data_IF_625752687807
#
_entry.id   IF_625752687807
#
_cell.length_a   1.000
_cell.length_b   1.000
_cell.length_c   1.000
_cell.angle_alpha   90.00
_cell.angle_beta   90.00
_cell.angle_gamma   90.00
#
_symmetry.space_group_name_H-M   'P 1'
#
loop_
_entity.id
_entity.type
_entity.pdbx_description
1 polymer ?
#
# COMPACT_ATOMS: atom_id res chain seq x y z
N UNK A 1 -19.32 -4.81 0.74
CA UNK A 1 -18.03 -5.19 1.22
C UNK A 1 -16.71 -3.97 1.31
N UNK A 2 -15.10 -4.48 2.37
CA UNK A 2 -14.33 -3.34 2.29
C UNK A 2 -13.51 -4.26 2.17
N UNK A 3 -12.04 -3.72 1.64
CA UNK A 3 -10.66 -4.31 1.67
C UNK A 3 -10.10 -3.45 2.08
N UNK A 4 -8.76 -4.12 2.69
CA UNK A 4 -7.96 -3.21 3.64
C UNK A 4 -6.40 -3.61 2.92
N UNK A 5 -5.62 -2.80 2.82
CA UNK A 5 -4.43 -2.90 2.23
C UNK A 5 -3.11 -2.52 2.41
N UNK A 6 -2.50 -3.19 3.34
CA UNK A 6 -1.15 -2.98 4.00
C UNK A 6 -0.53 -2.96 2.82
N UNK A 7 0.37 -1.33 3.38
CA UNK A 7 1.71 -0.62 2.59
C UNK A 7 2.56 -0.27 2.90
N UNK A 8 3.72 -0.26 2.57
CA UNK A 8 4.80 0.11 3.16
C UNK A 8 5.95 0.12 1.86
N UNK A 9 6.48 1.93 1.30
CA UNK A 9 7.04 1.96 0.19
C UNK A 9 8.50 1.83 0.43
N UNK A 10 8.89 2.34 1.68
CA UNK A 10 10.06 2.32 1.92
C UNK A 10 10.96 1.22 1.97
N UNK A 11 12.08 1.08 1.21
CA UNK A 11 12.93 -0.13 1.28
C UNK A 11 12.14 -1.36 0.92
N UNK A 12 10.80 -1.32 0.49
CA UNK A 12 10.25 -2.70 -0.07
C UNK A 12 10.32 -3.57 -1.20
N UNK A 13 10.41 -4.14 -1.05
CA UNK A 13 10.97 -5.47 -1.65
C UNK A 13 12.12 -5.59 -2.28
N UNK A 14 12.45 -5.70 -0.91
CA UNK A 14 14.27 -5.60 -0.60
C UNK A 14 15.10 -6.86 -1.50
N UNK A 15 14.26 -8.16 -1.88
CA UNK A 15 14.46 -9.32 -2.30
C UNK A 15 14.53 -9.11 -4.27
N UNK A 16 14.14 -7.68 -4.45
CA UNK A 16 14.39 -7.53 -5.71
C UNK A 16 15.91 -6.57 -5.78
N UNK A 17 16.38 -6.10 -5.18
CA UNK A 17 17.50 -5.49 -4.82
C UNK A 17 18.62 -5.65 -5.83
N UNK A 18 18.97 -6.72 -6.74
CA UNK A 18 20.00 -7.58 -7.72
C UNK A 18 19.46 -7.45 -8.58
N UNK A 19 18.48 -7.02 -8.80
CA UNK A 19 17.64 -6.21 -10.15
C UNK A 19 17.26 -4.81 -10.18
N UNK A 20 16.62 -4.24 -9.43
CA UNK A 20 16.17 -3.11 -9.09
C UNK A 20 16.84 -2.47 -7.86
N UNK A 21 16.88 -0.97 -8.54
CA UNK A 21 17.32 0.21 -7.44
C UNK A 21 16.21 0.52 -6.62
N UNK A 22 16.68 1.06 -5.26
CA UNK A 22 15.72 1.40 -4.34
C UNK A 22 14.58 2.29 -4.67
N UNK A 23 15.18 3.59 -5.60
CA UNK A 23 13.73 4.50 -6.12
C UNK A 23 12.98 3.68 -7.14
N UNK A 24 13.63 2.38 -8.18
CA UNK A 24 12.84 1.80 -8.76
C UNK A 24 11.46 0.73 -8.28
N UNK A 25 12.11 0.06 -6.86
CA UNK A 25 11.77 -0.77 -6.24
C UNK A 25 10.20 0.33 -5.56
N UNK A 26 10.97 1.08 -5.16
CA UNK A 26 9.72 2.23 -4.73
C UNK A 26 8.31 2.92 -5.44
N UNK A 27 9.37 2.85 -6.70
CA UNK A 27 8.49 3.31 -8.06
C UNK A 27 7.41 2.34 -8.41
N UNK A 28 8.28 0.78 -8.37
CA UNK A 28 7.70 0.00 -8.59
C UNK A 28 6.15 -0.94 -7.40
N UNK A 29 6.29 -0.33 -6.83
CA UNK A 29 5.63 -0.76 -5.14
C UNK A 29 4.22 -0.01 -5.57
N UNK A 30 4.19 1.42 -5.71
CA UNK A 30 3.68 2.30 -5.97
C UNK A 30 2.42 1.91 -7.07
N UNK A 31 3.28 1.65 -8.20
CA UNK A 31 2.59 1.66 -9.19
C UNK A 31 1.25 0.08 -9.18
N UNK A 32 2.30 -1.16 -8.20
CA UNK A 32 1.26 -2.27 -7.96
C UNK A 32 0.04 -1.74 -7.19
N UNK A 33 0.37 -0.71 -6.65
CA UNK A 33 -0.71 0.10 -4.99
C UNK A 33 -1.65 0.17 -5.96
N UNK A 34 -2.03 1.04 -7.28
CA UNK A 34 -2.47 1.97 -8.14
C UNK A 34 -3.28 0.83 -8.85
N UNK A 35 -2.90 -0.66 -9.29
CA UNK A 35 -3.37 -1.38 -10.00
C UNK A 35 -3.99 -2.12 -9.37
N UNK A 36 -3.91 -2.55 -8.12
CA UNK A 36 -5.10 -3.07 -7.09
C UNK A 36 -5.87 -2.71 -6.82
N UNK A 37 -5.81 -0.69 -6.23
CA UNK A 37 -7.02 0.00 -6.23
C UNK A 37 -7.95 -0.15 -7.23
N UNK A 38 -6.91 0.19 -8.63
CA UNK A 38 -8.28 0.12 -9.63
C UNK A 38 -8.69 -0.73 -9.79
N UNK A 39 -8.50 -2.25 -9.64
CA UNK A 39 -8.77 -3.33 -9.82
C UNK A 39 -9.80 -3.64 -9.34
N UNK A 40 -10.20 -3.83 -7.21
CA UNK A 40 -10.72 -3.71 -6.66
C UNK A 40 -11.96 -2.91 -7.02
N UNK A 41 -11.80 -1.72 -7.31
CA UNK A 41 -13.33 -0.24 -7.93
C UNK A 41 -13.97 -1.10 -9.36
N UNK A 42 -13.14 -1.56 -10.32
CA UNK A 42 -13.75 -2.49 -11.23
C UNK A 42 -14.89 -3.37 -10.85
N UNK A 43 -14.04 -4.20 -9.59
CA UNK A 43 -14.74 -5.66 -9.31
C UNK A 43 -16.16 -5.31 -7.76
N UNK A 44 -16.10 -3.44 -8.31
CA UNK A 44 -17.50 -3.09 -7.27
C UNK A 44 -17.00 -3.11 -5.77
N UNK A 45 -15.90 -2.55 -5.69
CA UNK A 45 -15.48 -2.55 -4.37
C UNK A 45 -14.81 -1.18 -4.06
N UNK A 46 -15.71 -0.30 -3.34
CA UNK A 46 -15.62 0.99 -3.56
C UNK A 46 -15.54 1.37 -1.64
N UNK A 47 -15.26 0.62 -1.25
CA UNK A 47 -14.66 0.79 0.54
C UNK A 47 -13.44 0.61 0.58
N UNK A 48 -12.24 0.79 0.61
CA UNK A 48 -10.91 0.34 -0.09
C UNK A 48 -9.98 2.13 1.40
N UNK A 49 -9.71 1.07 2.21
CA UNK A 49 -8.64 1.34 3.33
C UNK A 49 -6.86 1.35 2.82
N UNK A 50 -6.35 1.73 3.07
CA UNK A 50 -4.53 1.76 3.18
C UNK A 50 -3.95 1.92 4.53
N UNK A 51 -3.76 1.13 4.92
CA UNK A 51 -2.86 1.38 6.40
C UNK A 51 -0.92 1.11 5.96
N UNK A 52 -1.09 1.98 6.55
CA UNK A 52 0.62 2.47 6.36
C UNK A 52 1.27 3.70 7.50
N UNK A 53 2.80 3.05 7.30
CA UNK A 53 3.26 3.75 8.46
C UNK A 53 3.35 5.26 8.40
N UNK A 54 3.40 6.03 9.52
CA UNK A 54 3.43 7.92 9.20
C UNK A 54 4.15 8.11 8.37
N UNK A 55 5.44 7.67 8.06
CA UNK A 55 7.01 8.04 6.90
C UNK A 55 5.99 7.78 5.95
N UNK A 56 5.34 7.12 5.48
CA UNK A 56 5.04 6.25 4.20
C UNK A 56 4.24 7.73 3.61
N UNK A 57 4.72 8.15 2.43
CA UNK A 57 4.13 8.80 1.12
C UNK A 57 2.97 8.12 0.35
N UNK A 58 1.73 8.15 0.60
CA UNK A 58 0.79 7.50 -0.41
C UNK A 58 0.21 8.35 -0.72
N UNK A 59 0.63 8.36 -2.93
CA UNK A 59 -0.05 9.20 -3.59
C UNK A 59 -1.69 9.75 -3.07
N UNK A 60 -1.78 11.09 -3.24
CA UNK A 60 -3.66 11.33 -3.21
C UNK A 60 -4.20 11.08 -4.24
N UNK A 61 -3.46 10.73 -5.24
CA UNK A 61 -4.10 9.82 -7.10
C UNK A 61 -4.66 8.33 -6.27
N UNK A 62 -4.10 7.60 -4.95
CA UNK A 62 -4.46 6.66 -4.99
C UNK A 62 -5.90 6.91 -3.81
N UNK A 63 -6.83 6.32 -4.77
CA UNK A 63 -8.48 7.13 -4.54
C UNK A 63 -8.65 6.02 -3.21
N UNK A 64 -8.29 5.76 -2.34
CA UNK A 64 -8.35 5.09 -1.13
C UNK A 64 -8.51 5.84 0.04
N UNK A 65 -9.21 5.52 1.74
CA UNK A 65 -8.79 6.52 3.11
C UNK A 65 -7.45 5.18 3.02
N UNK A 66 -6.73 6.39 3.47
CA UNK A 66 -5.12 6.77 4.51
C UNK A 66 -5.65 6.52 6.24
N UNK A 67 -4.55 5.28 6.35
CA UNK A 67 -5.05 5.13 7.73
C UNK A 67 -3.27 5.17 8.44
N UNK A 68 -2.96 5.85 9.16
CA UNK A 68 -1.43 5.80 9.54
C UNK A 68 -1.33 4.80 11.06
N UNK A 69 -0.39 4.36 10.74
CA UNK A 69 -0.31 2.83 11.98
C UNK A 69 1.25 2.30 11.56
N UNK A 70 1.73 2.69 13.01
CA UNK A 70 3.59 2.24 12.87
C UNK A 70 3.36 0.91 13.85
N UNK A 71 2.12 -0.06 14.02
CA UNK A 71 2.47 -1.21 14.91
C UNK A 71 2.90 -1.77 13.92
N UNK A 72 2.82 -3.45 14.11
CA UNK A 72 3.16 -4.69 13.03
C UNK A 72 2.46 -4.71 12.25
N UNK A 73 2.24 -5.47 11.24
CA UNK A 73 1.72 -5.83 10.39
C UNK A 73 0.32 -6.56 10.94
N UNK A 74 0.23 -7.78 11.80
CA UNK A 74 -0.53 -8.58 12.57
C UNK A 74 -1.39 -7.81 13.54
N UNK A 75 -0.68 -6.44 13.86
CA UNK A 75 -1.66 -6.08 14.97
C UNK A 75 -2.05 -5.04 14.59
N UNK A 76 -1.49 -4.23 13.64
CA UNK A 76 -2.10 -3.16 12.92
C UNK A 76 -3.58 -3.82 12.28
N UNK A 77 -3.40 -5.04 11.49
CA UNK A 77 -4.59 -5.90 11.32
C UNK A 77 -5.40 -6.67 12.09
N UNK A 78 -5.43 -7.06 13.49
CA UNK A 78 -6.17 -7.02 13.85
C UNK A 78 -6.87 -6.00 15.13
N UNK A 79 -6.28 -5.04 14.83
CA UNK A 79 -7.12 -4.17 15.57
C UNK A 79 -8.09 -3.00 14.82
N UNK A 80 -7.67 -3.21 14.17
CA UNK A 80 -8.12 -2.63 12.36
C UNK A 80 -9.85 -3.01 12.32
#
# INVERSE_FOLDING_TARGET
MRAVIPYKKENAKSRLSTVMTKEQRETFVEKMLLDVVATLRKGGILNIDIITPKACDVKKEVKANIIEDDTDLNDCLNEY
#
